data_IF_688472046450
#
_entry.id   IF_688472046450
#
_cell.length_a   1.000
_cell.length_b   1.000
_cell.length_c   1.000
_cell.angle_alpha   90.00
_cell.angle_beta   90.00
_cell.angle_gamma   90.00
#
_symmetry.space_group_name_H-M   'P 1'
#
loop_
_entity.id
_entity.type
_entity.pdbx_description
1 polymer ?
#
# COMPACT_ATOMS: atom_id res chain seq x y z
N UNK A 1 11.86 -2.63 -6.58
CA UNK A 1 11.78 -1.45 -5.08
C UNK A 1 10.04 -1.15 -5.33
N UNK A 2 9.48 -1.36 -3.99
CA UNK A 2 8.07 -1.08 -3.50
C UNK A 2 8.16 0.56 -2.87
N UNK A 3 7.51 1.17 -3.26
CA UNK A 3 6.91 2.55 -2.78
C UNK A 3 5.68 2.47 -2.01
N UNK A 4 5.28 3.29 -1.19
CA UNK A 4 3.95 3.73 -0.49
C UNK A 4 3.41 4.39 -1.57
N UNK A 5 1.74 3.80 -1.16
CA UNK A 5 1.35 4.56 -1.83
C UNK A 5 0.81 6.10 -1.64
N UNK A 6 0.79 6.52 -0.64
CA UNK A 6 0.30 7.45 0.08
C UNK A 6 1.11 8.73 0.30
N UNK A 7 0.66 10.02 -0.41
CA UNK A 7 1.16 11.38 -0.59
C UNK A 7 2.18 11.60 0.44
N UNK A 8 3.11 11.93 0.10
CA UNK A 8 4.14 12.52 1.16
C UNK A 8 4.91 11.40 1.90
N UNK A 9 4.27 9.84 1.88
CA UNK A 9 5.05 9.16 2.41
C UNK A 9 6.73 8.54 1.73
N UNK A 10 7.52 8.73 2.24
CA UNK A 10 9.07 8.72 2.11
C UNK A 10 9.40 7.06 2.07
N UNK A 11 8.42 6.39 2.76
CA UNK A 11 8.76 4.38 2.99
C UNK A 11 9.28 3.89 1.91
N UNK A 12 9.88 3.51 1.61
CA UNK A 12 10.50 2.48 0.65
C UNK A 12 11.42 1.22 0.71
N UNK A 13 11.10 0.11 0.10
CA UNK A 13 11.76 -1.37 0.25
C UNK A 13 13.10 -0.69 -0.09
N UNK A 14 14.22 -1.21 1.09
CA UNK A 14 15.54 -1.43 0.73
C UNK A 14 15.91 -2.60 0.16
N UNK A 15 16.45 -2.22 -1.04
CA UNK A 15 17.83 -3.50 -1.63
C UNK A 15 18.85 -3.76 -0.81
N UNK A 16 19.35 -5.13 -0.49
CA UNK A 16 20.59 -5.72 0.20
C UNK A 16 21.48 -5.05 0.48
N UNK A 17 21.89 -4.46 -0.89
CA UNK A 17 23.11 -3.07 -0.65
C UNK A 17 23.22 -2.33 -0.30
N UNK A 18 21.84 -1.92 -0.08
CA UNK A 18 21.34 -0.68 0.47
C UNK A 18 21.11 -0.58 2.10
N UNK A 19 21.11 -2.15 2.42
CA UNK A 19 20.57 -2.77 4.16
C UNK A 19 22.24 -2.65 4.24
N UNK A 20 23.07 -3.37 3.64
CA UNK A 20 24.51 -3.28 4.02
C UNK A 20 25.44 -1.93 4.11
N UNK A 21 25.03 -1.21 3.19
CA UNK A 21 25.94 -0.52 3.20
C UNK A 21 25.30 0.55 3.77
N UNK A 22 23.70 0.75 4.58
CA UNK A 22 23.23 1.55 5.94
C UNK A 22 23.94 0.96 7.51
N UNK A 23 24.30 0.02 7.22
CA UNK A 23 24.75 -0.79 8.05
C UNK A 23 26.18 -0.56 8.27
N UNK A 24 27.27 -0.72 7.61
CA UNK A 24 28.65 0.01 7.46
C UNK A 24 28.41 1.60 7.73
N UNK A 25 27.15 2.38 7.35
CA UNK A 25 27.26 4.17 7.84
C UNK A 25 26.63 4.19 9.22
N UNK A 26 26.05 3.11 9.86
CA UNK A 26 25.53 3.30 10.99
C UNK A 26 23.81 3.97 11.25
N UNK A 27 23.32 3.71 9.80
CA UNK A 27 21.73 4.30 9.60
C UNK A 27 20.99 3.47 9.92
N UNK A 28 19.72 3.72 10.72
CA UNK A 28 19.32 2.87 10.82
C UNK A 28 17.97 2.91 9.63
N UNK A 29 17.95 2.00 9.40
CA UNK A 29 16.81 1.85 8.07
C UNK A 29 15.57 1.08 8.85
N UNK A 30 14.37 2.05 8.80
CA UNK A 30 13.04 1.66 9.13
C UNK A 30 12.78 0.50 8.22
N UNK A 31 12.68 -1.04 8.91
CA UNK A 31 11.75 -1.98 8.17
C UNK A 31 10.06 -2.39 8.42
N UNK A 32 10.06 -1.40 7.22
CA UNK A 32 8.15 -0.88 6.98
C UNK A 32 7.78 -2.57 6.20
N UNK A 33 6.98 -3.18 6.45
CA UNK A 33 5.98 -4.28 5.66
C UNK A 33 4.94 -3.29 4.80
N UNK A 34 5.37 -3.53 3.30
CA UNK A 34 4.07 -3.05 2.34
C UNK A 34 3.20 -4.17 2.38
N UNK A 35 1.88 -3.35 2.43
CA UNK A 35 0.29 -4.36 1.97
C UNK A 35 -0.04 -3.83 1.02
N UNK A 36 -0.45 -4.58 0.24
CA UNK A 36 -1.42 -4.38 -1.09
C UNK A 36 -2.70 -3.69 -0.69
N UNK A 37 -3.40 -3.24 -1.51
CA UNK A 37 -5.01 -2.68 -1.19
C UNK A 37 -6.09 -3.91 -1.11
N UNK A 38 -6.45 -4.55 -0.29
CA UNK A 38 -7.47 -5.09 -0.66
C UNK A 38 -8.64 -5.29 -1.71
N UNK A 39 -7.96 -6.34 -2.22
CA UNK A 39 -8.98 -6.83 -3.81
C UNK A 39 -11.05 -7.27 -3.12
N UNK A 40 -11.40 -6.67 -3.85
CA UNK A 40 -13.45 -6.83 -3.89
C UNK A 40 -12.98 -8.30 -4.20
N UNK A 41 -14.21 -9.48 -3.55
CA UNK A 41 -14.44 -10.50 -3.91
C UNK A 41 -15.63 -10.55 -4.28
N UNK A 42 -15.46 -10.79 -5.99
CA UNK A 42 -16.26 -10.63 -6.59
C UNK A 42 -17.39 -12.12 -7.09
N UNK A 43 -16.63 -13.11 -6.48
CA UNK A 43 -17.49 -14.30 -6.82
C UNK A 43 -18.08 -14.78 -5.38
N UNK A 44 -17.95 -14.26 -4.51
CA UNK A 44 -18.28 -14.41 -3.15
C UNK A 44 -19.69 -14.32 -3.25
N UNK A 45 -20.47 -14.17 -2.08
CA UNK A 45 -22.12 -14.21 -1.31
C UNK A 45 -22.50 -12.62 -1.92
N UNK A 46 -23.52 -11.84 -2.21
CA UNK A 46 -23.94 -10.32 -1.94
C UNK A 46 -22.84 -9.39 -1.42
N UNK A 47 -23.31 -9.74 0.60
CA UNK A 47 -23.19 -9.49 1.52
C UNK A 47 -21.09 -9.09 1.63
N UNK A 48 -20.73 -10.27 1.02
CA UNK A 48 -18.90 -10.66 1.18
C UNK A 48 -18.34 -9.43 0.05
N UNK A 49 -19.36 -9.50 -1.04
CA UNK A 49 -19.01 -8.55 -2.23
C UNK A 49 -19.10 -6.83 -1.41
N UNK A 50 -20.66 -7.00 -0.98
CA UNK A 50 -20.49 -5.18 -0.63
C UNK A 50 -19.45 -4.87 0.61
N UNK A 51 -19.00 -5.71 1.44
CA UNK A 51 -18.18 -5.70 2.32
C UNK A 51 -16.78 -5.26 2.46
N UNK A 52 -16.28 -6.39 1.08
CA UNK A 52 -14.85 -6.33 0.80
C UNK A 52 -15.28 -4.90 -0.26
N UNK A 53 -15.71 -4.38 -0.66
CA UNK A 53 -15.61 -2.93 -1.58
C UNK A 53 -15.74 -2.09 -1.01
N UNK A 54 -16.36 -1.92 0.41
CA UNK A 54 -16.62 -0.58 1.27
C UNK A 54 -15.29 -0.83 2.07
N UNK A 55 -14.12 -1.97 2.30
CA UNK A 55 -13.06 -1.66 2.71
C UNK A 55 -11.91 -1.50 1.63
N UNK A 56 -11.92 -1.50 0.54
CA UNK A 56 -11.47 -1.19 -0.64
C UNK A 56 -11.65 0.32 -0.50
N UNK A 57 -13.09 0.62 -0.72
CA UNK A 57 -12.97 2.41 -0.51
C UNK A 57 -12.71 2.91 0.74
N UNK A 58 -12.69 2.52 2.01
CA UNK A 58 -12.07 2.60 3.24
C UNK A 58 -10.42 3.12 2.88
N UNK A 59 -9.77 2.25 2.34
CA UNK A 59 -8.24 2.00 2.22
C UNK A 59 -8.15 2.95 1.42
N UNK A 60 -8.65 3.39 -0.17
CA UNK A 60 -8.52 4.49 -1.11
C UNK A 60 -9.00 5.97 -0.50
N UNK A 61 -10.02 6.06 0.21
CA UNK A 61 -10.07 7.11 0.73
C UNK A 61 -9.13 7.74 1.98
N UNK A 62 -8.10 6.55 2.72
CA UNK A 62 -7.26 7.45 3.26
C UNK A 62 -5.71 7.79 2.36
N UNK A 63 -5.64 7.29 1.48
CA UNK A 63 -4.45 7.33 0.33
C UNK A 63 -5.03 9.03 0.26
N UNK A 64 -4.28 9.83 0.13
CA UNK A 64 -4.39 11.31 -0.09
C UNK A 64 -4.18 11.62 -1.32
N UNK A 65 -4.36 10.94 -2.29
CA UNK A 65 -4.07 10.46 -4.07
C UNK A 65 -4.70 10.93 -4.85
N UNK A 66 -4.78 12.16 -5.39
CA UNK A 66 -6.01 12.75 -6.22
C UNK A 66 -5.89 12.09 -7.36
N UNK A 67 -7.07 11.60 -8.24
CA UNK A 67 -7.53 10.44 -9.12
C UNK A 67 -7.68 8.69 -8.90
N UNK A 68 -7.38 8.32 -7.52
CA UNK A 68 -7.25 7.13 -7.11
C UNK A 68 -8.89 7.38 -6.35
N UNK A 69 -9.10 7.86 -6.04
CA UNK A 69 -10.78 7.60 -5.43
C UNK A 69 -11.68 7.79 -6.73
N UNK A 70 -11.28 8.24 -7.92
CA UNK A 70 -12.43 8.68 -9.24
C UNK A 70 -12.07 7.22 -9.96
N UNK A 71 -11.29 5.85 -9.94
CA UNK A 71 -11.98 5.26 -10.52
C UNK A 71 -11.38 3.67 -9.32
N UNK A 72 -11.72 3.36 -8.24
CA UNK A 72 -10.85 2.80 -6.82
C UNK A 72 -11.17 0.47 -7.47
N UNK A 73 -12.03 0.77 -8.58
CA UNK A 73 -12.11 -0.50 -9.44
C UNK A 73 -10.76 -1.14 -9.88
N UNK A 74 -9.85 -0.04 -10.47
CA UNK A 74 -8.57 -0.04 -11.16
C UNK A 74 -6.98 -0.66 -10.13
N UNK A 75 -7.41 -0.49 -8.69
CA UNK A 75 -6.69 -1.51 -7.79
C UNK A 75 -7.22 -2.30 -6.92
#
# INVERSE_FOLDING_TARGET
MVYCADVGCKSRTYTKAEKEKAKQNSQNLSNFRFFKIPKVWVHECGKTRQLSQRRQCEWIARLNRKGVADNPQKY
#
